data_IF_207309163500
#
_entry.id   IF_207309163500
#
_cell.length_a   1.000
_cell.length_b   1.000
_cell.length_c   1.000
_cell.angle_alpha   90.00
_cell.angle_beta   90.00
_cell.angle_gamma   90.00
#
_symmetry.space_group_name_H-M   'P 1'
#
loop_
_entity.id
_entity.type
_entity.pdbx_description
1 polymer ?
#
# COMPACT_ATOMS: atom_id res chain seq x y z
N UNK A 1 -23.89 -8.60 -35.55
CA UNK A 1 -22.62 -9.24 -35.32
C UNK A 1 -21.84 -8.45 -34.15
N UNK A 2 -22.28 -8.63 -33.20
CA UNK A 2 -21.97 -7.77 -31.84
C UNK A 2 -22.01 -8.68 -30.59
N UNK A 3 -21.57 -9.51 -29.91
CA UNK A 3 -21.97 -10.24 -29.41
C UNK A 3 -20.37 -11.67 -29.36
N UNK A 4 -19.38 -11.20 -29.66
CA UNK A 4 -17.89 -12.15 -29.70
C UNK A 4 -16.67 -11.79 -28.96
N UNK A 5 -16.76 -10.11 -29.52
CA UNK A 5 -15.84 -9.42 -29.02
C UNK A 5 -15.80 -9.59 -26.97
N UNK A 6 -16.88 -8.90 -27.09
CA UNK A 6 -16.96 -8.57 -24.91
C UNK A 6 -16.65 -10.30 -24.58
N UNK A 7 -17.02 -11.33 -25.05
CA UNK A 7 -16.80 -12.68 -24.32
C UNK A 7 -15.32 -12.82 -24.47
N UNK A 8 -14.60 -12.88 -25.91
CA UNK A 8 -13.34 -13.02 -25.78
C UNK A 8 -12.73 -12.08 -24.98
N UNK A 9 -12.84 -10.57 -25.14
CA UNK A 9 -12.51 -9.83 -23.18
C UNK A 9 -12.41 -10.21 -22.45
N UNK A 10 -13.58 -10.56 -21.75
CA UNK A 10 -14.19 -11.01 -20.87
C UNK A 10 -13.43 -12.31 -20.58
N UNK A 11 -13.25 -13.29 -21.12
CA UNK A 11 -12.20 -14.58 -21.35
C UNK A 11 -10.72 -14.18 -20.95
N UNK A 12 -10.23 -13.18 -22.04
CA UNK A 12 -8.94 -12.34 -22.11
C UNK A 12 -8.80 -11.94 -20.54
N UNK A 13 -9.53 -11.51 -20.07
CA UNK A 13 -9.89 -10.49 -18.46
C UNK A 13 -9.93 -11.73 -17.67
N UNK A 14 -10.60 -12.53 -17.85
CA UNK A 14 -10.40 -13.97 -16.89
C UNK A 14 -8.98 -14.81 -16.92
N UNK A 15 -8.45 -14.95 -18.29
CA UNK A 15 -7.26 -15.36 -18.42
C UNK A 15 -6.24 -14.50 -17.66
N UNK A 16 -5.68 -13.00 -18.25
CA UNK A 16 -4.73 -12.38 -17.70
C UNK A 16 -5.26 -12.16 -15.48
N UNK A 17 -6.79 -12.22 -15.22
CA UNK A 17 -6.61 -12.43 -13.73
C UNK A 17 -6.61 -13.63 -13.48
N UNK A 18 -6.50 -15.24 -14.10
CA UNK A 18 -6.03 -15.98 -13.44
C UNK A 18 -4.53 -16.47 -13.43
N UNK A 19 -4.16 -15.90 -14.84
CA UNK A 19 -2.46 -15.85 -14.73
C UNK A 19 -1.60 -15.04 -14.06
N UNK A 20 -2.31 -13.50 -13.15
CA UNK A 20 -1.52 -13.31 -12.17
C UNK A 20 -2.12 -14.03 -11.19
N UNK A 21 -3.22 -14.67 -10.78
CA UNK A 21 -3.36 -15.51 -9.51
C UNK A 21 -2.89 -16.42 -9.62
N UNK A 22 -2.38 -17.60 -10.98
CA UNK A 22 -1.67 -18.49 -10.62
C UNK A 22 -0.02 -18.58 -10.08
N UNK A 23 0.47 -17.49 -10.97
CA UNK A 23 1.56 -16.66 -10.29
C UNK A 23 1.97 -16.55 -9.04
N UNK A 24 0.96 -15.69 -8.48
CA UNK A 24 0.87 -14.90 -7.07
C UNK A 24 0.74 -16.73 -6.23
N UNK A 25 -0.13 -17.45 -6.56
CA UNK A 25 -0.69 -18.19 -5.80
C UNK A 25 1.19 -19.20 -5.42
N UNK A 26 1.77 -19.74 -6.18
CA UNK A 26 2.98 -20.72 -6.48
C UNK A 26 3.40 -19.59 -5.56
N UNK A 27 4.54 -18.17 -5.60
CA UNK A 27 5.26 -17.27 -5.02
C UNK A 27 4.48 -17.63 -3.47
N UNK A 28 3.29 -17.26 -3.14
CA UNK A 28 2.83 -17.10 -1.86
C UNK A 28 3.11 -18.63 -1.26
N UNK A 29 2.70 -19.41 -1.83
CA UNK A 29 2.58 -20.61 -0.95
C UNK A 29 3.81 -21.36 -0.92
N UNK A 30 4.93 -21.07 -1.86
CA UNK A 30 6.31 -21.45 -1.92
C UNK A 30 6.73 -20.33 -0.23
N UNK A 31 6.71 -19.29 0.17
CA UNK A 31 7.11 -18.41 1.00
C UNK A 31 6.49 -18.62 2.20
N UNK A 32 5.36 -19.33 2.18
CA UNK A 32 4.35 -19.38 3.52
C UNK A 32 5.10 -20.41 4.73
N UNK A 33 6.17 -21.11 4.26
CA UNK A 33 6.70 -22.23 4.96
C UNK A 33 7.85 -20.87 5.67
N UNK A 34 8.34 -20.05 5.31
CA UNK A 34 9.54 -19.00 5.95
C UNK A 34 8.81 -17.80 6.20
N UNK A 35 7.72 -17.11 5.79
CA UNK A 35 7.13 -15.58 5.68
C UNK A 35 5.97 -15.60 5.46
N UNK A 36 5.13 -14.30 5.41
CA UNK A 36 4.26 -13.79 4.71
C UNK A 36 4.44 -13.14 3.40
N UNK A 37 4.06 -13.49 2.13
CA UNK A 37 4.32 -12.69 0.92
C UNK A 37 3.17 -12.45 0.53
N UNK A 38 3.00 -10.83 -0.30
CA UNK A 38 1.61 -10.64 -0.96
C UNK A 38 2.52 -9.57 -2.28
N UNK A 39 1.15 -10.02 -3.20
CA UNK A 39 1.50 -9.45 -4.50
C UNK A 39 0.17 -8.37 -4.59
N UNK A 40 0.82 -7.08 -4.92
CA UNK A 40 -0.37 -6.13 -5.13
C UNK A 40 -0.38 -5.64 -6.99
N UNK A 41 -1.39 -5.77 -7.18
CA UNK A 41 -1.24 -5.29 -9.08
C UNK A 41 -2.38 -4.12 -8.72
N UNK A 42 -2.02 -2.74 -8.99
CA UNK A 42 -2.99 -2.03 -9.17
C UNK A 42 -3.58 -1.57 -11.64
N UNK A 43 -4.20 -2.21 -11.33
CA UNK A 43 -5.15 -1.95 -12.69
C UNK A 43 -5.76 -0.22 -12.92
N UNK A 44 -5.42 0.68 -14.13
CA UNK A 44 -6.20 1.59 -14.00
C UNK A 44 -7.26 1.68 -14.57
N UNK A 45 -8.25 2.32 -14.93
CA UNK A 45 -9.62 2.26 -15.38
C UNK A 45 -9.86 1.99 -16.84
N UNK A 46 -8.77 1.56 -17.37
CA UNK A 46 -8.60 0.80 -19.36
C UNK A 46 -8.25 -0.06 -18.81
N UNK A 47 -8.04 -1.46 -17.30
CA UNK A 47 -7.43 -2.33 -16.89
C UNK A 47 -5.94 -2.91 -17.61
N UNK A 48 -5.58 -1.48 -17.92
CA UNK A 48 -3.88 -1.38 -17.75
C UNK A 48 -2.93 -1.89 -16.85
N UNK A 49 -1.67 -1.97 -16.47
CA UNK A 49 -0.79 -2.47 -15.13
C UNK A 49 -0.37 -1.19 -15.06
N UNK A 50 -0.84 -0.31 -14.06
CA UNK A 50 -0.56 1.32 -13.46
C UNK A 50 0.83 0.89 -12.79
N UNK A 51 0.80 -0.39 -11.09
CA UNK A 51 1.40 -0.63 -10.43
C UNK A 51 1.35 -1.97 -10.45
N UNK A 52 2.97 -2.36 -9.94
CA UNK A 52 3.20 -4.28 -8.86
C UNK A 52 3.77 -3.61 -8.03
N UNK A 53 3.55 -4.09 -6.77
CA UNK A 53 4.10 -4.26 -5.51
C UNK A 53 4.80 -5.62 -5.16
N UNK A 54 5.58 -6.57 -4.59
CA UNK A 54 6.35 -7.70 -3.84
C UNK A 54 6.49 -7.02 -2.25
N UNK A 55 5.87 -7.58 -1.34
CA UNK A 55 6.30 -7.51 -0.12
C UNK A 55 5.86 -9.19 0.81
N UNK A 56 7.57 -9.30 1.16
CA UNK A 56 7.35 -10.45 2.28
C UNK A 56 7.83 -10.21 3.43
N UNK A 57 6.89 -10.39 3.82
CA UNK A 57 7.14 -10.53 6.10
C UNK A 57 8.19 -11.69 6.46
N UNK A 58 9.47 -11.58 7.11
CA UNK A 58 9.76 -13.12 7.51
C UNK A 58 9.81 -12.49 8.70
N UNK A 59 9.44 -13.78 9.57
CA UNK A 59 9.52 -13.69 11.05
C UNK A 59 10.98 -14.04 11.48
N UNK A 60 11.64 -13.25 12.31
CA UNK A 60 12.91 -13.04 12.63
C UNK A 60 12.69 -14.10 14.08
N UNK A 61 12.10 -13.70 15.21
CA UNK A 61 11.70 -14.40 16.27
C UNK A 61 10.05 -14.08 16.37
N UNK A 62 9.76 -16.00 16.71
CA UNK A 62 8.24 -15.72 16.77
C UNK A 62 7.75 -16.70 18.07
N UNK A 63 7.43 -16.98 18.72
CA UNK A 63 7.16 -17.51 20.28
C UNK A 63 5.92 -18.49 20.28
N UNK A 64 5.19 -17.88 18.91
CA UNK A 64 4.01 -18.77 18.52
C UNK A 64 3.07 -18.45 19.59
N UNK A 65 3.14 -17.52 20.68
CA UNK A 65 2.17 -17.34 21.71
C UNK A 65 1.60 -15.53 21.97
N UNK A 66 2.49 -15.05 22.07
CA UNK A 66 2.56 -13.44 22.06
C UNK A 66 3.10 -12.34 20.81
N UNK A 67 4.56 -13.23 20.98
CA UNK A 67 5.28 -11.94 20.59
C UNK A 67 5.83 -12.46 18.78
N UNK A 68 5.63 -11.53 18.03
CA UNK A 68 6.53 -11.76 16.58
C UNK A 68 7.27 -10.56 16.37
N UNK A 69 8.49 -10.61 16.26
CA UNK A 69 9.77 -9.78 15.66
C UNK A 69 9.82 -10.14 14.06
N UNK A 70 9.90 -9.00 13.25
CA UNK A 70 9.70 -9.35 12.21
C UNK A 70 10.40 -8.48 11.21
N UNK A 71 11.08 -8.67 10.01
CA UNK A 71 11.76 -8.15 9.03
C UNK A 71 10.56 -8.07 7.48
N UNK A 72 10.69 -7.06 7.01
CA UNK A 72 9.82 -6.81 6.00
C UNK A 72 10.51 -6.20 4.90
N UNK A 73 10.44 -6.95 3.99
CA UNK A 73 11.21 -6.53 2.48
C UNK A 73 10.31 -5.97 1.27
N UNK A 74 9.55 -5.42 0.76
CA UNK A 74 9.16 -5.07 -0.39
C UNK A 74 9.72 -4.44 -1.61
N UNK A 75 9.31 -4.40 -2.62
CA UNK A 75 9.66 -3.55 -4.20
C UNK A 75 8.45 -3.73 -4.67
N UNK A 76 8.65 -2.18 -5.14
CA UNK A 76 7.43 -1.58 -5.83
C UNK A 76 7.67 -0.87 -7.54
N UNK A 77 6.79 -1.51 -8.63
CA UNK A 77 6.87 -0.48 -9.69
C UNK A 77 5.68 0.14 -9.52
N UNK A 78 6.05 2.08 -9.85
CA UNK A 78 4.69 2.81 -9.88
C UNK A 78 5.01 3.84 -10.74
N UNK A 79 4.40 4.03 -12.05
CA UNK A 79 4.74 4.71 -12.98
C UNK A 79 6.16 4.75 -13.53
N UNK A 80 6.51 3.78 -13.44
CA UNK A 80 8.22 3.68 -14.16
C UNK A 80 9.18 4.38 -12.88
N UNK A 81 8.91 4.09 -11.76
CA UNK A 81 9.48 4.64 -10.73
C UNK A 81 9.63 3.17 -9.59
N UNK A 82 11.06 2.94 -9.29
CA UNK A 82 10.99 1.46 -8.19
C UNK A 82 11.59 1.96 -7.19
N UNK A 83 11.19 1.42 -6.48
CA UNK A 83 11.35 1.70 -4.61
C UNK A 83 11.57 0.64 -4.06
N UNK A 84 12.42 0.74 -3.31
CA UNK A 84 12.56 -0.71 -2.41
C UNK A 84 12.23 0.11 -0.66
N UNK A 85 11.43 -1.38 -0.23
CA UNK A 85 11.57 -0.75 1.29
C UNK A 85 11.75 -1.85 1.95
N UNK A 86 12.84 -1.68 3.16
CA UNK A 86 12.71 -2.49 4.31
C UNK A 86 12.64 -2.08 5.50
N UNK A 87 12.27 -3.09 6.52
CA UNK A 87 11.99 -2.56 7.82
C UNK A 87 11.77 -4.01 8.71
N UNK A 88 11.36 -3.06 10.04
CA UNK A 88 11.76 -4.15 10.68
C UNK A 88 10.65 -3.92 11.87
N UNK A 89 9.88 -4.33 12.80
CA UNK A 89 8.68 -4.84 13.35
C UNK A 89 8.46 -5.62 14.31
N UNK A 90 7.74 -5.25 15.14
CA UNK A 90 7.70 -6.04 16.38
C UNK A 90 5.85 -5.55 16.47
N UNK A 91 5.49 -7.07 17.14
CA UNK A 91 3.89 -7.07 17.13
C UNK A 91 3.49 -8.03 18.41
N UNK A 92 2.73 -7.46 19.62
CA UNK A 92 2.28 -8.54 20.99
C UNK A 92 1.26 -8.88 20.21
N UNK A 93 0.82 -10.14 20.68
CA UNK A 93 -0.73 -10.60 20.52
C UNK A 93 -1.43 -11.29 21.96
N UNK A 94 -2.43 -10.61 22.27
CA UNK A 94 -2.78 -11.13 23.28
C UNK A 94 -4.59 -11.81 22.63
N UNK A 95 -5.41 -12.29 23.62
CA UNK A 95 -6.61 -13.43 23.71
C UNK A 95 -7.74 -12.41 22.29
N UNK A 96 -7.56 -10.84 22.71
CA UNK A 96 -8.55 -10.50 21.48
C UNK A 96 -8.13 -8.97 20.55
N UNK A 97 -6.83 -8.70 20.97
CA UNK A 97 -5.93 -8.09 20.38
C UNK A 97 -4.68 -7.93 20.55
N UNK A 98 -4.39 -6.75 19.53
CA UNK A 98 -2.79 -7.03 19.23
C UNK A 98 -2.36 -5.63 19.35
N UNK A 99 -1.21 -5.24 19.87
CA UNK A 99 -0.83 -4.06 19.16
C UNK A 99 0.99 -4.50 18.37
N UNK A 100 1.33 -3.40 17.54
CA UNK A 100 2.71 -3.53 17.23
C UNK A 100 3.10 -1.70 16.83
N UNK A 101 4.88 -1.88 16.86
CA UNK A 101 5.60 -1.28 16.18
C UNK A 101 5.99 -1.75 14.85
N UNK A 102 7.00 -0.10 13.80
CA UNK A 102 7.40 -0.74 12.95
C UNK A 102 8.17 0.34 12.83
N UNK A 103 9.21 0.26 11.59
CA UNK A 103 9.97 1.45 11.39
C UNK A 103 10.45 0.69 9.67
N UNK A 104 10.40 1.64 9.03
CA UNK A 104 10.95 1.26 7.81
C UNK A 104 11.66 2.43 7.13
N UNK A 105 12.35 1.99 6.17
CA UNK A 105 13.07 2.55 5.25
C UNK A 105 13.19 2.63 4.08
N UNK A 106 12.35 3.60 3.09
CA UNK A 106 11.91 3.30 1.71
C UNK A 106 13.50 4.06 1.20
N UNK A 107 13.87 3.57 -0.26
CA UNK A 107 15.14 3.90 -1.12
C UNK A 107 14.17 3.61 -2.60
N UNK A 108 13.86 4.93 -2.70
CA UNK A 108 13.67 5.33 -4.48
C UNK A 108 15.31 4.84 -5.37
N UNK A 109 15.33 4.13 -6.18
CA UNK A 109 16.21 3.27 -6.87
C UNK A 109 16.75 4.51 -8.12
N UNK A 110 15.44 4.13 -9.20
CA UNK A 110 15.35 5.39 -10.33
C UNK A 110 15.18 6.68 -10.44
N UNK A 111 16.28 7.24 -11.35
CA UNK A 111 16.09 8.25 -11.50
C UNK A 111 16.76 9.76 -10.15
N UNK A 112 16.28 9.86 -8.85
CA UNK A 112 16.87 10.81 -8.12
C UNK A 112 16.45 9.59 -6.82
N UNK A 113 17.42 9.64 -6.23
CA UNK A 113 17.69 9.15 -4.96
C UNK A 113 17.16 9.75 -3.81
N UNK A 114 15.85 9.13 -3.36
CA UNK A 114 14.67 9.78 -2.30
C UNK A 114 15.09 8.98 -1.06
N UNK A 115 15.18 8.76 -0.21
CA UNK A 115 15.36 8.59 1.09
C UNK A 115 14.29 8.80 2.40
N UNK A 116 13.84 7.99 2.40
CA UNK A 116 12.24 8.47 3.93
C UNK A 116 12.20 7.61 4.81
N UNK A 117 11.56 7.58 6.02
CA UNK A 117 11.94 7.06 7.01
C UNK A 117 10.80 6.72 7.64
N UNK A 118 9.64 5.83 7.81
CA UNK A 118 8.43 5.81 8.33
C UNK A 118 8.17 4.85 9.68
N UNK A 119 8.03 5.72 10.50
CA UNK A 119 7.24 4.98 11.74
C UNK A 119 5.56 4.55 12.12
N UNK A 120 5.59 3.72 12.20
CA UNK A 120 4.19 2.95 12.43
C UNK A 120 3.67 2.01 13.47
N UNK A 121 2.47 2.84 14.16
CA UNK A 121 2.09 2.00 15.12
C UNK A 121 1.00 1.10 14.60
N UNK A 122 0.58 -0.29 15.23
CA UNK A 122 -1.19 -1.04 14.86
C UNK A 122 -1.12 -1.18 16.14
N UNK A 123 -2.73 -1.41 16.15
CA UNK A 123 -3.74 -1.54 17.13
C UNK A 123 -4.67 -3.19 15.86
N UNK A 124 -4.92 -4.09 16.69
CA UNK A 124 -6.14 -4.71 16.17
C UNK A 124 -6.82 -5.47 17.09
N UNK A 125 -8.02 -6.08 17.06
CA UNK A 125 -8.61 -6.89 17.16
C UNK A 125 -9.75 -7.88 16.38
N UNK A 126 -10.17 -8.38 16.57
CA UNK A 126 -11.06 -9.82 16.15
C UNK A 126 -11.52 -9.33 14.76
N UNK A 127 -11.83 -7.97 14.66
CA UNK A 127 -12.41 -7.39 13.06
C UNK A 127 -12.62 -6.22 13.02
N UNK A 128 -11.26 -5.37 13.69
CA UNK A 128 -10.75 -4.42 13.46
C UNK A 128 -9.16 -3.89 13.44
N UNK A 129 -8.56 -3.16 12.67
CA UNK A 129 -7.39 -2.76 12.90
C UNK A 129 -7.18 -1.18 12.93
N UNK A 130 -6.45 -0.80 13.68
CA UNK A 130 -6.50 0.70 13.60
C UNK A 130 -4.84 0.82 13.06
N UNK A 131 -4.27 1.53 12.42
CA UNK A 131 -2.68 1.76 12.16
C UNK A 131 -2.57 3.51 11.88
N UNK A 132 -1.69 3.85 12.66
CA UNK A 132 -0.65 4.93 12.29
C UNK A 132 0.54 5.10 12.09
N UNK A 133 0.65 5.64 10.65
CA UNK A 133 2.27 5.52 9.97
C UNK A 133 2.84 7.78 10.29
N UNK A 134 4.20 7.55 10.88
CA UNK A 134 4.53 9.10 10.29
C UNK A 134 5.32 8.86 9.57
N UNK A 135 5.77 9.79 8.31
CA UNK A 135 6.69 9.32 7.66
C UNK A 135 7.71 10.76 8.26
N UNK A 136 8.73 10.62 7.95
CA UNK A 136 10.12 11.44 8.02
C UNK A 136 10.90 11.49 7.03
N UNK A 137 11.07 12.60 5.95
CA UNK A 137 12.01 12.52 4.89
C UNK A 137 13.09 12.67 5.88
N UNK A 138 14.23 11.35 5.13
CA UNK A 138 15.86 12.08 5.29
C UNK A 138 16.79 12.62 4.39
N UNK A 139 16.16 12.86 3.16
CA UNK A 139 16.69 13.62 1.90
C UNK A 139 16.00 14.52 1.99
N UNK A 140 17.31 16.01 1.33
CA UNK A 140 16.92 17.53 1.38
C UNK A 140 16.10 17.37 -0.03
N UNK A 141 15.86 19.06 -0.55
CA UNK A 141 15.85 19.00 -1.34
C UNK A 141 16.73 18.59 -2.77
N UNK A 142 16.52 18.18 -3.99
CA UNK A 142 16.98 17.34 -4.90
C UNK A 142 15.90 18.41 -6.36
N UNK A 143 16.61 18.25 -7.49
CA UNK A 143 16.26 18.89 -8.77
C UNK A 143 15.46 17.49 -9.18
N UNK A 144 14.41 18.43 -9.83
CA UNK A 144 12.82 17.58 -10.35
C UNK A 144 13.94 17.23 -12.00
N UNK A 145 13.49 16.41 -12.46
CA UNK A 145 13.39 15.53 -13.25
C UNK A 145 12.46 15.85 -14.58
N UNK A 146 10.69 16.02 -13.95
CA UNK A 146 9.30 16.32 -14.60
C UNK A 146 9.82 17.94 -14.43
N UNK A 147 10.42 18.78 -14.01
CA UNK A 147 10.74 20.60 -14.55
C UNK A 147 11.55 21.03 -14.15
N UNK A 148 11.72 21.01 -15.63
CA UNK A 148 13.23 22.18 -15.45
C UNK A 148 12.90 23.33 -14.00
N UNK A 149 14.38 23.87 -13.57
CA UNK A 149 14.11 24.24 -12.46
C UNK A 149 13.08 24.59 -11.22
N UNK A 150 12.63 23.17 -10.76
CA UNK A 150 11.84 22.97 -9.88
C UNK A 150 13.04 21.53 -8.85
N UNK A 151 13.05 22.24 -7.37
CA UNK A 151 13.12 21.11 -6.77
C UNK A 151 11.86 20.28 -5.80
N UNK A 152 12.49 18.67 -5.99
CA UNK A 152 11.37 17.81 -5.98
C UNK A 152 11.24 17.36 -4.17
N UNK A 153 10.87 17.47 -3.42
CA UNK A 153 10.79 17.13 -2.30
C UNK A 153 10.02 16.34 -1.43
N UNK A 154 10.47 15.58 -1.17
CA UNK A 154 9.48 14.41 -0.35
C UNK A 154 8.42 14.89 0.43
N UNK A 155 7.15 14.99 0.75
CA UNK A 155 6.57 15.77 1.49
C UNK A 155 6.76 14.96 3.19
N UNK A 156 6.71 15.49 4.56
CA UNK A 156 6.53 14.46 5.52
C UNK A 156 5.35 14.61 6.01
N UNK A 157 4.40 14.07 6.57
CA UNK A 157 2.93 12.77 6.82
C UNK A 157 2.83 12.52 7.72
N UNK A 158 1.77 12.52 7.68
CA UNK A 158 1.11 11.21 8.38
C UNK A 158 0.03 10.41 8.25
N UNK A 159 -0.42 9.16 8.49
CA UNK A 159 -1.80 8.56 7.59
C UNK A 159 -2.29 8.09 9.22
N UNK A 160 -3.58 7.40 9.21
CA UNK A 160 -4.33 7.05 9.94
C UNK A 160 -5.40 6.28 9.34
N UNK A 161 -5.16 4.74 9.46
CA UNK A 161 -6.36 3.56 8.36
C UNK A 161 -6.79 3.37 9.33
N UNK A 162 -7.96 3.38 9.03
CA UNK A 162 -9.06 2.53 10.10
C UNK A 162 -9.51 1.20 9.24
N UNK A 163 -9.64 0.02 9.71
CA UNK A 163 -10.05 -1.21 9.03
C UNK A 163 -11.11 -2.21 10.04
N UNK A 164 -11.99 -2.29 9.18
CA UNK A 164 -13.14 -3.29 10.14
C UNK A 164 -13.51 -4.34 9.24
N UNK A 165 -14.07 -5.26 9.41
CA UNK A 165 -14.42 -6.67 8.54
C UNK A 165 -16.13 -6.48 9.70
N UNK A 166 -16.60 -7.11 8.53
CA UNK A 166 -18.46 -7.26 9.20
C UNK A 166 -17.91 -9.25 9.98
N UNK A 167 -18.51 -9.26 11.34
CA UNK A 167 -18.04 -10.50 12.08
C UNK A 167 -19.51 -11.56 11.58
N UNK A 168 -20.12 -11.46 10.95
CA UNK A 168 -21.02 -11.95 10.50
C UNK A 168 -20.63 -12.36 8.42
N UNK A 169 -19.97 -11.18 8.07
CA UNK A 169 -19.71 -11.78 6.76
C UNK A 169 -18.04 -11.21 6.81
N UNK A 170 -17.25 -11.75 7.43
CA UNK A 170 -15.81 -11.34 7.36
C UNK A 170 -14.66 -11.14 6.17
N UNK A 171 -15.56 -11.98 4.81
CA UNK A 171 -15.32 -11.66 3.40
C UNK A 171 -15.29 -10.19 3.17
N UNK A 172 -16.26 -9.41 4.02
CA UNK A 172 -16.62 -8.33 3.51
C UNK A 172 -16.23 -7.01 4.89
N UNK A 173 -14.94 -6.02 3.98
CA UNK A 173 -14.75 -5.46 5.20
C UNK A 173 -14.70 -3.76 4.31
N UNK A 174 -14.15 -2.72 5.94
CA UNK A 174 -14.73 -1.42 4.86
C UNK A 174 -13.31 -1.03 5.34
N UNK A 175 -12.77 0.21 4.77
CA UNK A 175 -11.38 0.99 5.29
C UNK A 175 -11.97 2.91 5.20
N UNK A 176 -11.38 2.99 6.00
CA UNK A 176 -11.36 4.74 6.01
C UNK A 176 -9.30 4.70 6.10
N UNK A 177 -9.13 5.94 5.62
CA UNK A 177 -7.56 6.30 5.39
C UNK A 177 -7.57 8.00 5.78
N UNK A 178 -7.50 8.15 6.29
CA UNK A 178 -6.89 9.92 6.95
C UNK A 178 -5.25 10.10 6.48
N UNK A 179 -4.87 10.85 5.49
CA UNK A 179 -3.45 10.83 5.34
C UNK A 179 -3.52 12.82 5.22
N UNK A 180 -2.34 13.03 5.84
CA UNK A 180 -2.05 14.82 6.05
C UNK A 180 -0.28 15.08 5.77
N UNK A 181 -0.30 15.93 4.51
CA UNK A 181 1.08 16.32 4.39
C UNK A 181 1.42 17.50 4.52
N UNK A 182 2.62 17.86 4.95
CA UNK A 182 3.14 18.87 4.91
C UNK A 182 3.85 19.68 4.32
N UNK A 183 3.92 20.89 3.73
CA UNK A 183 4.48 21.17 2.13
C UNK A 183 3.77 22.36 1.71
N UNK A 184 4.38 23.48 0.90
CA UNK A 184 4.10 24.64 0.44
C UNK A 184 3.22 23.87 -1.02
N UNK A 185 4.04 23.36 -1.29
CA UNK A 185 3.64 22.25 -2.73
C UNK A 185 3.90 21.02 -3.04
N UNK A 186 2.45 20.38 -2.30
CA UNK A 186 2.24 18.93 -1.96
C UNK A 186 1.42 18.51 -3.35
N UNK A 187 1.96 17.18 -4.17
CA UNK A 187 1.53 16.47 -5.40
C UNK A 187 0.64 15.50 -4.65
N UNK A 188 -0.22 15.63 -3.43
CA UNK A 188 -1.08 14.43 -3.18
C UNK A 188 -2.26 13.80 -4.11
N UNK A 189 -2.16 14.26 -5.29
CA UNK A 189 -3.29 13.72 -6.11
C UNK A 189 -3.25 13.87 -7.67
N UNK A 190 -1.60 14.34 -8.07
CA UNK A 190 -1.31 14.37 -9.40
C UNK A 190 0.08 15.27 -9.61
N UNK A 191 1.06 15.26 -10.78
CA UNK A 191 2.34 16.29 -10.51
C UNK A 191 1.83 16.76 -11.35
N UNK A 192 0.51 17.58 -12.02
CA UNK A 192 0.53 18.66 -12.50
C UNK A 192 0.71 19.88 -11.73
N UNK A 193 0.95 21.05 -12.34
CA UNK A 193 1.50 22.28 -11.65
C UNK A 193 0.11 22.85 -11.03
N UNK A 194 -0.97 22.39 -11.16
CA UNK A 194 -2.17 22.88 -11.27
C UNK A 194 -2.61 21.91 -10.05
N UNK A 195 -2.22 21.09 -9.27
CA UNK A 195 -2.55 19.71 -8.21
C UNK A 195 -1.49 20.54 -7.06
N UNK A 196 -0.64 21.19 -7.15
CA UNK A 196 0.07 21.40 -6.16
C UNK A 196 -0.56 22.03 -4.77
N UNK A 197 -0.67 21.65 -3.58
CA UNK A 197 -1.52 22.20 -2.46
C UNK A 197 -0.40 22.48 -1.40
N UNK A 198 -1.46 23.54 -0.45
CA UNK A 198 -0.51 23.33 0.71
C UNK A 198 -0.87 22.68 1.89
N UNK A 199 -0.06 22.48 3.20
CA UNK A 199 -0.66 21.31 3.61
C UNK A 199 -2.14 19.99 3.49
N UNK A 200 -1.79 19.31 2.10
CA UNK A 200 -3.21 18.92 1.88
C UNK A 200 -3.45 17.28 2.79
N UNK A 201 -4.77 17.28 2.86
CA UNK A 201 -5.60 15.72 3.29
C UNK A 201 -6.27 15.13 2.23
N UNK A 202 -6.15 14.21 2.70
CA UNK A 202 -7.10 13.40 1.63
C UNK A 202 -7.67 12.10 2.76
N UNK A 203 -8.95 11.97 2.53
CA UNK A 203 -9.92 10.83 3.08
C UNK A 203 -10.26 9.55 2.06
N UNK A 204 -9.34 8.54 2.31
CA UNK A 204 -10.02 7.72 1.40
C UNK A 204 -10.74 6.60 2.35
N UNK A 205 -12.09 6.42 1.55
CA UNK A 205 -13.24 5.35 1.76
C UNK A 205 -12.98 4.03 1.11
N UNK A 206 -12.95 2.74 1.54
CA UNK A 206 -12.81 1.69 0.41
C UNK A 206 -13.76 0.64 1.08
N UNK A 207 -14.16 -0.69 0.18
CA UNK A 207 -14.79 -1.49 0.52
C UNK A 207 -13.61 -2.41 0.03
N UNK A 208 -14.17 -3.73 0.90
CA UNK A 208 -12.76 -5.12 0.18
C UNK A 208 -14.24 -5.83 -0.09
N UNK A 209 -13.49 -7.19 -0.54
CA UNK A 209 -14.26 -8.59 -0.85
C UNK A 209 -12.71 -8.97 -0.93
N UNK A 210 -13.22 -10.13 -0.31
CA UNK A 210 -12.13 -11.31 -0.02
C UNK A 210 -13.12 -12.11 -0.31
N UNK A 211 -13.26 -13.09 -0.72
CA UNK A 211 -13.86 -14.27 -1.10
C UNK A 211 -12.78 -15.71 -0.84
N UNK A 212 -11.66 -15.54 -0.96
CA UNK A 212 -11.09 -16.64 -0.15
C UNK A 212 -9.33 -15.81 0.23
N UNK A 213 -8.88 -16.37 0.82
CA UNK A 213 -7.66 -15.86 1.32
C UNK A 213 -6.37 -15.37 0.79
N UNK A 214 -6.84 -15.84 -0.09
CA UNK A 214 -5.62 -15.59 -1.69
C UNK A 214 -5.63 -14.52 -1.96
N UNK A 215 -6.81 -13.88 -1.71
CA UNK A 215 -7.96 -13.33 -3.41
C UNK A 215 -8.28 -12.09 -2.66
N UNK A 216 -8.14 -10.63 -2.56
CA UNK A 216 -8.76 -9.84 -2.08
C UNK A 216 -9.03 -8.43 -3.51
N UNK A 217 -10.35 -8.19 -3.23
CA UNK A 217 -10.47 -6.67 -4.15
C UNK A 217 -11.03 -5.26 -3.51
N UNK A 218 -10.06 -4.59 -3.16
CA UNK A 218 -10.42 -3.05 -2.88
C UNK A 218 -10.95 -2.13 -3.78
N UNK A 219 -12.49 -1.41 -3.34
CA UNK A 219 -12.54 -0.31 -4.47
C UNK A 219 -12.56 0.60 -3.55
N UNK A 220 -11.93 1.44 -3.89
CA UNK A 220 -11.33 2.71 -3.31
C UNK A 220 -11.89 4.01 -3.53
N UNK A 221 -12.18 4.93 -3.53
CA UNK A 221 -12.38 6.67 -3.42
C UNK A 221 -11.56 7.22 -2.66
N UNK A 222 -11.07 8.40 -2.89
CA UNK A 222 -10.50 9.25 -2.24
C UNK A 222 -10.45 10.34 -2.55
N UNK A 223 -10.84 10.96 -1.82
CA UNK A 223 -11.77 12.71 -1.94
C UNK A 223 -10.69 13.72 -1.03
N UNK A 224 -10.07 14.86 -1.16
CA UNK A 224 -9.58 15.45 -0.11
C UNK A 224 -9.85 17.63 -0.21
N UNK A 225 -9.98 17.62 0.38
CA UNK A 225 -10.21 19.59 0.41
C UNK A 225 -9.17 20.24 0.11
N UNK A 226 -9.07 21.40 -0.53
CA UNK A 226 -8.03 22.17 -1.00
C UNK A 226 -7.75 23.24 0.05
N UNK A 227 -7.02 23.60 0.43
CA UNK A 227 -6.85 24.79 1.50
C UNK A 227 -6.36 26.10 1.00
N UNK A 228 -7.44 27.18 0.55
CA UNK A 228 -6.83 28.20 -0.22
C UNK A 228 -6.00 28.95 0.81
#
# INVERSE_FOLDING_TARGET
MLNQDNKTDALINSAINNGSAYATNAVQNWLQQFGTARVNLGLDNDLSLESASLDILLPLYDDKKHNLLFTQLGGRRDDDRNIINAGVGYRYFADHWMWGVNAFYDQQISSVTHQRLGFGGELGWDYFKLSANAYQRLSGWKDSKDHTDYEERVANGYDVRAEGYLPAYPQLGAQLIWEQYYGDDVALFGDSDDDRQRDPYALTAGVNYTPVPLFFRWLKSKNGERQS
#
